data_IF_968368957723
#
_entry.id   IF_968368957723
#
_cell.length_a   1.000
_cell.length_b   1.000
_cell.length_c   1.000
_cell.angle_alpha   90.00
_cell.angle_beta   90.00
_cell.angle_gamma   90.00
#
_symmetry.space_group_name_H-M   'P 1'
#
loop_
_entity.id
_entity.type
_entity.pdbx_description
1 polymer ?
#
# COMPACT_ATOMS: atom_id res chain seq x y z
N UNK A 1 6.66 -12.75 19.16
CA UNK A 1 7.19 -11.57 20.38
C UNK A 1 7.76 -12.35 21.41
N UNK A 2 8.52 -13.62 20.93
CA UNK A 2 8.61 -14.64 22.49
C UNK A 2 10.04 -14.36 23.06
N UNK A 3 10.99 -13.28 22.52
CA UNK A 3 11.60 -12.67 23.89
C UNK A 3 11.58 -11.58 23.58
N UNK A 4 11.60 -11.04 25.14
CA UNK A 4 11.37 -9.29 25.35
C UNK A 4 12.58 -8.03 25.40
N UNK A 5 13.63 -8.95 25.04
CA UNK A 5 15.08 -8.01 24.90
C UNK A 5 14.76 -7.13 23.43
N UNK A 6 14.48 -7.57 22.43
CA UNK A 6 13.69 -6.69 21.74
C UNK A 6 12.75 -5.73 21.36
N UNK A 7 12.10 -6.04 22.39
CA UNK A 7 10.98 -5.31 22.79
C UNK A 7 11.70 -3.98 24.12
N UNK A 8 12.08 -4.42 24.91
CA UNK A 8 12.74 -3.42 25.52
C UNK A 8 13.91 -2.39 25.31
N UNK A 9 14.68 -3.23 23.76
CA UNK A 9 15.23 -2.07 22.99
C UNK A 9 14.25 -1.09 22.70
N UNK A 10 13.99 -1.51 21.88
CA UNK A 10 12.92 -0.74 20.80
C UNK A 10 12.14 0.39 21.93
N UNK A 11 11.62 0.08 23.37
CA UNK A 11 11.30 0.70 23.90
C UNK A 11 11.54 2.21 24.65
N UNK A 12 13.37 1.24 25.01
CA UNK A 12 14.80 2.51 25.33
C UNK A 12 14.73 3.67 24.07
N UNK A 13 14.70 2.66 22.51
CA UNK A 13 15.01 3.71 21.56
C UNK A 13 14.07 4.66 21.45
N UNK A 14 12.74 4.67 22.06
CA UNK A 14 11.83 5.26 21.83
C UNK A 14 10.67 5.33 20.79
N UNK A 15 10.87 4.00 20.23
CA UNK A 15 9.86 3.42 19.13
C UNK A 15 8.67 2.93 19.48
N UNK A 16 8.16 2.47 20.18
CA UNK A 16 6.74 1.82 20.59
C UNK A 16 6.26 2.64 21.37
N UNK A 17 4.80 2.51 21.12
CA UNK A 17 3.85 3.29 21.42
C UNK A 17 3.63 3.09 22.81
N UNK A 18 3.87 4.22 24.22
CA UNK A 18 3.34 4.37 25.18
C UNK A 18 1.43 3.36 25.49
N UNK A 19 0.69 4.31 24.09
CA UNK A 19 -0.53 4.20 24.23
C UNK A 19 -1.60 2.69 23.80
N UNK A 20 -0.08 1.94 23.46
CA UNK A 20 -0.53 0.89 22.60
C UNK A 20 -1.43 0.63 21.66
N UNK A 21 -1.11 1.89 20.54
CA UNK A 21 -1.94 2.04 19.37
C UNK A 21 -0.56 2.55 18.41
N UNK A 22 -1.18 2.02 17.00
CA UNK A 22 -0.78 2.61 15.82
C UNK A 22 -1.46 3.92 15.47
N UNK A 23 -0.76 5.19 15.37
CA UNK A 23 -1.57 6.46 15.25
C UNK A 23 -1.03 6.81 13.96
N UNK A 24 -1.27 6.31 12.89
CA UNK A 24 -0.70 6.33 11.72
C UNK A 24 -1.32 8.10 11.24
N UNK A 25 -0.20 9.21 10.45
CA UNK A 25 -0.32 10.19 10.26
C UNK A 25 -0.76 11.36 11.20
N UNK A 26 -1.49 10.58 12.70
CA UNK A 26 -2.04 11.55 13.61
C UNK A 26 -1.17 12.32 14.00
N UNK A 27 -1.65 13.87 15.01
CA UNK A 27 -0.63 14.75 15.66
C UNK A 27 0.10 13.76 16.78
N UNK A 28 -0.71 12.40 17.29
CA UNK A 28 -0.45 11.90 18.23
C UNK A 28 0.56 11.32 18.24
N UNK A 29 0.53 10.84 17.01
CA UNK A 29 1.60 10.22 16.31
C UNK A 29 2.98 10.17 17.43
N UNK A 30 3.23 8.56 18.26
CA UNK A 30 4.44 8.82 19.09
C UNK A 30 5.11 7.25 19.16
N UNK A 31 5.08 6.42 18.65
CA UNK A 31 5.65 5.32 17.79
C UNK A 31 4.61 4.26 17.86
N UNK A 32 5.26 2.80 17.53
CA UNK A 32 3.95 2.03 16.47
C UNK A 32 3.72 0.78 17.55
N UNK A 33 2.88 -0.67 17.52
CA UNK A 33 2.80 -1.18 18.41
C UNK A 33 3.41 -2.51 18.00
N UNK A 34 3.87 -3.18 18.51
CA UNK A 34 4.29 -4.22 17.74
C UNK A 34 3.60 -5.69 18.15
N UNK A 35 3.34 -6.43 16.97
CA UNK A 35 2.26 -7.55 17.15
C UNK A 35 3.03 -8.45 16.27
N UNK A 36 2.43 -9.74 15.95
CA UNK A 36 2.63 -11.04 15.66
C UNK A 36 1.78 -11.46 14.28
N UNK A 37 2.07 -12.35 13.52
CA UNK A 37 1.48 -12.47 12.01
C UNK A 37 1.81 -13.51 11.57
N UNK A 38 1.20 -14.52 10.61
CA UNK A 38 1.68 -15.06 9.64
C UNK A 38 0.72 -14.93 7.99
N UNK A 39 1.57 -14.95 6.83
CA UNK A 39 0.71 -14.63 5.78
C UNK A 39 1.20 -15.35 4.58
N UNK A 40 0.74 -15.76 3.56
CA UNK A 40 0.90 -16.45 2.72
C UNK A 40 -0.11 -15.69 1.65
N UNK A 41 0.01 -15.35 0.27
CA UNK A 41 -0.64 -14.91 -1.04
C UNK A 41 0.33 -16.44 -1.90
N UNK A 42 -0.73 -16.63 -2.84
CA UNK A 42 -0.93 -17.26 -3.87
C UNK A 42 -0.80 -16.72 -5.22
N UNK A 43 0.38 -16.88 -5.44
CA UNK A 43 0.54 -16.29 -7.04
C UNK A 43 0.53 -16.55 -8.61
N UNK A 44 -0.22 -16.19 -9.15
CA UNK A 44 -0.06 -17.40 -10.56
C UNK A 44 0.58 -15.97 -11.66
N UNK A 45 0.43 -16.64 -12.89
CA UNK A 45 0.75 -16.09 -14.35
C UNK A 45 -1.47 -15.79 -14.49
N UNK A 46 -1.93 -14.43 -14.82
CA UNK A 46 -2.82 -14.18 -15.23
C UNK A 46 -3.47 -15.10 -16.21
N UNK A 47 -2.65 -15.08 -17.29
CA UNK A 47 -2.93 -16.78 -18.73
C UNK A 47 -3.88 -17.76 -17.91
N UNK A 48 -2.46 -18.38 -16.79
CA UNK A 48 -2.74 -19.46 -16.15
C UNK A 48 -3.70 -19.52 -14.78
N UNK A 49 -4.16 -18.74 -14.44
CA UNK A 49 -5.39 -18.29 -13.69
C UNK A 49 -6.68 -18.17 -14.72
N UNK A 50 -6.14 -17.77 -15.51
CA UNK A 50 -7.80 -17.74 -16.02
C UNK A 50 -7.85 -18.78 -16.72
N UNK A 51 -7.20 -19.52 -17.65
CA UNK A 51 -7.43 -21.07 -17.83
C UNK A 51 -7.63 -22.11 -16.91
N UNK A 52 -7.42 -22.10 -15.70
CA UNK A 52 -7.62 -22.83 -14.66
C UNK A 52 -8.92 -22.56 -13.82
N UNK A 53 -9.83 -21.66 -14.09
CA UNK A 53 -10.84 -20.42 -14.08
C UNK A 53 -10.70 -20.64 -12.12
N UNK A 54 -9.25 -19.91 -11.70
CA UNK A 54 -8.76 -19.48 -10.62
C UNK A 54 -9.40 -18.46 -9.73
N UNK A 55 -10.19 -18.51 -8.46
CA UNK A 55 -10.81 -16.69 -8.16
C UNK A 55 -9.09 -15.69 -8.56
N UNK A 56 -9.57 -14.51 -8.76
CA UNK A 56 -8.48 -13.46 -8.52
C UNK A 56 -8.86 -12.80 -8.01
N UNK A 57 -8.03 -12.21 -6.85
CA UNK A 57 -8.34 -10.97 -6.09
C UNK A 57 -8.25 -9.84 -6.51
N UNK A 58 -6.85 -9.99 -7.00
CA UNK A 58 -5.97 -8.78 -7.09
C UNK A 58 -5.40 -8.80 -8.75
N UNK A 59 -4.40 -7.39 -9.16
CA UNK A 59 -3.30 -8.22 -10.81
C UNK A 59 -2.28 -7.38 -9.73
N UNK A 60 -1.37 -7.90 -9.48
CA UNK A 60 0.36 -6.80 -9.40
C UNK A 60 0.96 -6.92 -10.83
N UNK A 61 0.63 -5.44 -10.95
CA UNK A 61 1.26 -4.79 -12.16
C UNK A 61 2.42 -4.53 -12.54
N UNK A 62 3.02 -4.12 -11.08
CA UNK A 62 4.83 -3.87 -11.10
C UNK A 62 5.28 -4.02 -9.65
N UNK A 63 6.45 -3.79 -9.22
CA UNK A 63 6.94 -3.50 -8.03
C UNK A 63 7.91 -3.34 -8.19
N UNK A 64 9.08 -2.99 -6.89
CA UNK A 64 10.50 -2.33 -7.23
C UNK A 64 10.96 -1.99 -5.73
N UNK A 65 12.02 -2.37 -5.53
CA UNK A 65 13.06 -2.75 -3.83
C UNK A 65 14.18 -1.63 -4.40
N UNK A 66 14.09 -0.72 -3.48
CA UNK A 66 15.48 -0.20 -3.24
C UNK A 66 16.34 -0.10 -1.89
N UNK A 67 17.31 0.35 -1.79
CA UNK A 67 17.97 0.74 -0.24
C UNK A 67 17.80 2.45 -0.28
N UNK A 68 18.06 2.90 1.32
CA UNK A 68 17.86 4.40 1.80
C UNK A 68 19.35 4.71 1.75
N UNK A 69 20.63 3.54 1.59
CA UNK A 69 21.86 3.87 1.41
C UNK A 69 22.01 4.94 2.81
N UNK A 70 22.60 5.98 2.51
CA UNK A 70 23.66 7.37 3.52
C UNK A 70 22.07 7.99 3.66
N UNK A 71 21.67 7.88 4.71
CA UNK A 71 20.61 9.00 5.17
C UNK A 71 21.26 9.81 6.52
N UNK A 72 20.45 10.45 7.19
CA UNK A 72 20.62 10.73 8.44
C UNK A 72 20.92 10.69 9.62
N UNK A 73 20.65 8.96 9.71
CA UNK A 73 20.90 8.19 10.81
C UNK A 73 20.79 6.63 10.33
N UNK A 74 20.39 5.89 11.25
CA UNK A 74 20.34 3.80 10.74
C UNK A 74 18.82 4.44 11.14
N UNK A 75 17.95 4.78 11.67
CA UNK A 75 16.79 5.03 11.81
C UNK A 75 16.06 6.10 10.53
N UNK A 76 16.87 6.50 10.45
CA UNK A 76 15.63 7.54 9.68
C UNK A 76 15.81 7.34 7.85
N UNK A 77 14.28 7.06 7.61
CA UNK A 77 14.20 7.14 6.46
C UNK A 77 14.65 8.12 5.29
N UNK A 78 15.21 7.51 4.23
CA UNK A 78 15.07 8.55 3.25
C UNK A 78 13.88 8.79 2.15
N UNK A 79 13.32 9.82 2.06
CA UNK A 79 12.40 10.53 1.37
C UNK A 79 12.54 10.19 -0.05
N UNK A 80 13.71 10.26 -0.65
CA UNK A 80 14.21 10.09 -2.00
C UNK A 80 14.25 8.74 -2.50
N UNK A 81 14.87 7.98 -1.65
CA UNK A 81 14.84 6.20 -2.03
C UNK A 81 13.37 5.98 -1.98
N UNK A 82 12.28 6.57 -1.18
CA UNK A 82 11.24 6.36 -1.34
C UNK A 82 10.17 6.48 -2.16
N UNK A 83 10.34 8.05 -2.43
CA UNK A 83 9.99 8.56 -3.85
C UNK A 83 10.60 7.82 -5.19
N UNK A 84 11.55 7.10 -5.34
CA UNK A 84 12.21 6.18 -6.62
C UNK A 84 11.40 4.87 -6.52
N UNK A 85 11.20 4.13 -5.08
CA UNK A 85 11.09 2.94 -5.28
C UNK A 85 9.31 2.98 -5.42
N UNK A 86 8.60 4.03 -5.35
CA UNK A 86 7.42 4.17 -5.40
C UNK A 86 7.26 4.82 -7.37
N UNK A 87 8.27 5.62 -7.79
CA UNK A 87 8.43 5.99 -9.26
C UNK A 87 8.75 4.58 -10.30
N UNK A 88 9.49 4.02 -9.86
CA UNK A 88 9.86 2.87 -10.77
C UNK A 88 8.87 1.80 -10.91
N UNK A 89 7.91 1.36 -9.50
CA UNK A 89 6.99 0.12 -9.13
C UNK A 89 6.32 0.57 -10.03
N UNK A 90 5.30 2.07 -10.55
CA UNK A 90 4.55 2.62 -11.90
C UNK A 90 5.15 2.56 -12.70
N UNK A 91 6.12 3.18 -13.14
CA UNK A 91 7.05 2.71 -14.51
C UNK A 91 6.94 1.05 -14.53
N UNK A 92 7.45 0.07 -14.23
CA UNK A 92 7.06 -1.05 -14.41
C UNK A 92 5.22 -1.61 -14.50
N UNK A 93 4.75 -1.06 -13.96
CA UNK A 93 3.30 -1.22 -13.81
C UNK A 93 2.54 -0.69 -14.95
N UNK A 94 3.32 0.43 -15.88
CA UNK A 94 2.76 1.09 -17.16
C UNK A 94 1.77 2.11 -16.58
N UNK A 95 1.35 1.99 -14.99
CA UNK A 95 -0.28 3.05 -14.15
C UNK A 95 0.62 4.49 -14.15
N UNK A 96 -0.11 5.54 -14.78
CA UNK A 96 0.07 6.79 -14.25
C UNK A 96 -0.07 7.06 -12.90
N UNK A 97 0.54 8.28 -12.35
CA UNK A 97 0.71 7.91 -10.49
C UNK A 97 -1.08 8.63 -10.27
N UNK A 98 -1.89 9.72 -11.09
CA UNK A 98 -2.86 9.79 -11.02
C UNK A 98 -4.35 8.49 -11.43
N UNK A 99 -3.53 7.85 -11.77
CA UNK A 99 -4.34 6.63 -11.67
C UNK A 99 -4.21 5.96 -10.18
N UNK A 100 -3.80 5.65 -9.73
CA UNK A 100 -3.49 5.27 -8.04
C UNK A 100 -4.42 5.78 -7.52
N UNK A 101 -5.49 5.43 -6.63
CA UNK A 101 -6.69 6.05 -5.61
C UNK A 101 -6.06 5.98 -4.51
N UNK A 102 -5.51 4.64 -3.64
CA UNK A 102 -5.43 4.42 -2.45
C UNK A 102 -3.73 4.29 -2.31
N UNK A 103 -3.48 4.53 -0.95
CA UNK A 103 -1.90 3.97 -0.56
C UNK A 103 -1.75 3.08 0.79
N UNK A 104 -1.55 2.09 0.64
CA UNK A 104 -1.64 1.34 1.81
C UNK A 104 -0.12 1.77 2.52
N UNK A 105 -0.48 2.17 3.13
CA UNK A 105 1.36 2.99 3.42
C UNK A 105 2.26 1.95 4.40
N UNK A 106 3.42 2.54 5.03
CA UNK A 106 3.87 2.10 5.87
C UNK A 106 3.35 2.06 7.06
N UNK A 107 3.01 3.55 7.23
CA UNK A 107 2.19 4.11 8.20
C UNK A 107 2.41 3.73 9.51
N UNK A 108 3.50 3.72 10.15
CA UNK A 108 3.76 2.93 11.53
C UNK A 108 3.51 3.96 13.11
N UNK A 109 2.60 5.40 12.59
CA UNK A 109 2.63 5.97 14.08
C UNK A 109 3.43 6.84 14.55
N UNK A 110 4.80 6.63 13.57
CA UNK A 110 6.32 7.44 14.14
C UNK A 110 6.09 8.79 13.67
N UNK A 111 6.18 10.03 14.69
CA UNK A 111 6.64 11.24 14.23
C UNK A 111 7.88 11.96 13.39
N UNK A 112 8.47 10.74 13.24
CA UNK A 112 9.18 11.64 12.22
C UNK A 112 9.02 10.63 10.84
N UNK A 113 8.51 9.26 10.67
CA UNK A 113 8.65 7.99 9.74
C UNK A 113 7.65 8.35 8.47
N UNK A 114 6.54 8.65 9.43
CA UNK A 114 5.30 9.13 8.76
C UNK A 114 4.68 10.51 7.97
N UNK A 115 5.54 11.43 8.50
CA UNK A 115 5.93 12.86 7.27
C UNK A 115 6.62 12.31 6.46
N UNK A 116 7.78 11.84 6.29
CA UNK A 116 8.56 11.44 5.24
C UNK A 116 7.92 10.27 4.37
N UNK A 117 6.94 9.52 4.69
CA UNK A 117 6.31 8.61 3.77
C UNK A 117 5.11 9.46 3.35
N UNK A 118 4.33 10.19 4.01
CA UNK A 118 3.62 11.35 3.35
C UNK A 118 3.99 11.98 2.16
N UNK A 119 5.14 12.82 2.43
CA UNK A 119 5.52 13.36 1.36
C UNK A 119 6.39 12.58 0.43
N UNK A 120 6.48 11.31 0.79
CA UNK A 120 6.88 10.73 -0.32
C UNK A 120 5.72 10.31 -1.47
N UNK A 121 4.89 9.84 -0.95
CA UNK A 121 3.60 9.68 -1.66
C UNK A 121 2.63 10.52 -2.53
N UNK A 122 2.89 11.47 -1.56
CA UNK A 122 2.06 12.77 -2.04
C UNK A 122 2.96 13.26 -3.52
N UNK A 123 3.91 13.37 -3.19
CA UNK A 123 4.85 14.22 -4.48
C UNK A 123 5.14 13.16 -5.17
N UNK A 124 4.81 12.00 -5.56
CA UNK A 124 4.83 11.27 -6.39
C UNK A 124 3.54 10.70 -7.01
N UNK A 125 2.40 10.93 -6.15
CA UNK A 125 1.34 10.43 -6.47
C UNK A 125 0.29 11.18 -6.71
N UNK A 126 0.27 12.73 -6.26
CA UNK A 126 -0.55 13.44 -6.32
C UNK A 126 -0.25 14.48 -7.03
N UNK A 127 0.90 14.63 -7.96
CA UNK A 127 1.22 15.87 -9.09
C UNK A 127 0.00 15.15 -9.90
N UNK A 128 -0.49 16.83 -10.41
CA UNK A 128 -1.33 16.38 -11.70
C UNK A 128 -3.10 16.15 -11.32
N UNK A 129 -3.09 15.91 -9.79
CA UNK A 129 -4.37 15.46 -9.58
C UNK A 129 -5.32 16.55 -9.20
N UNK A 130 -6.35 16.53 -9.45
CA UNK A 130 -7.50 17.25 -9.01
C UNK A 130 -7.49 17.37 -7.33
N UNK A 131 -8.07 18.45 -7.07
CA UNK A 131 -7.98 18.88 -5.49
C UNK A 131 -8.95 18.41 -4.73
N UNK A 132 -9.72 18.24 -5.73
CA UNK A 132 -11.66 17.37 -5.43
C UNK A 132 -11.15 15.91 -5.44
N UNK A 133 -10.00 15.51 -6.04
CA UNK A 133 -10.11 13.85 -5.75
C UNK A 133 -8.56 13.95 -4.90
N UNK A 134 -8.66 13.54 -3.91
CA UNK A 134 -7.64 13.72 -2.94
C UNK A 134 -6.54 11.91 -2.80
N UNK A 135 -5.50 11.92 -3.04
CA UNK A 135 -5.35 10.80 -3.19
C UNK A 135 -5.46 10.04 -1.69
N UNK A 136 -5.86 9.10 -1.71
CA UNK A 136 -6.50 8.24 -0.31
C UNK A 136 -4.74 7.75 0.43
N UNK A 137 -4.66 7.83 1.53
CA UNK A 137 -3.88 6.71 2.12
C UNK A 137 -4.45 6.35 3.78
N UNK A 138 -3.96 5.11 4.14
CA UNK A 138 -4.23 4.25 5.34
C UNK A 138 -3.09 3.54 5.08
N UNK A 139 -3.40 2.51 6.79
CA UNK A 139 -2.18 1.69 7.44
C UNK A 139 -2.80 0.36 7.88
N UNK A 140 -2.83 -0.96 7.64
CA UNK A 140 -3.23 -1.81 8.52
C UNK A 140 -2.84 -1.84 10.05
N UNK A 141 -1.89 -1.17 10.28
CA UNK A 141 -1.25 -0.91 11.68
C UNK A 141 -2.35 -0.40 12.38
N UNK A 142 -3.04 0.78 12.04
CA UNK A 142 -4.23 1.46 12.77
C UNK A 142 -5.09 0.21 13.40
N UNK A 143 -4.67 -1.26 12.98
CA UNK A 143 -5.70 -1.92 13.75
C UNK A 143 -5.39 -3.06 14.00
N UNK A 144 -3.92 -3.65 13.96
CA UNK A 144 -3.15 -4.68 14.21
C UNK A 144 -1.81 -4.94 14.66
N UNK A 145 -1.79 -3.76 14.88
CA UNK A 145 -0.23 -3.17 15.22
C UNK A 145 0.87 -3.38 14.12
N UNK A 146 2.19 -3.21 14.50
CA UNK A 146 3.11 -3.57 13.25
C UNK A 146 3.54 -5.47 13.66
N UNK A 147 2.87 -6.15 12.46
CA UNK A 147 3.36 -7.29 12.38
C UNK A 147 5.21 -7.82 11.73
N UNK A 148 6.07 -6.41 12.06
CA UNK A 148 7.33 -6.37 11.65
C UNK A 148 7.55 -7.50 10.02
N UNK A 149 8.16 -8.69 10.05
CA UNK A 149 7.99 -9.50 8.94
C UNK A 149 6.78 -9.69 8.30
N UNK A 150 5.63 -9.73 9.08
CA UNK A 150 4.68 -9.69 7.77
C UNK A 150 3.86 -8.53 7.00
N UNK A 151 4.53 -7.62 7.65
CA UNK A 151 3.44 -6.14 8.03
C UNK A 151 3.41 -5.71 6.17
N UNK A 152 4.20 -6.35 5.65
CA UNK A 152 4.38 -6.03 3.63
C UNK A 152 3.16 -7.21 3.22
N UNK A 153 2.87 -8.42 3.54
CA UNK A 153 2.05 -9.30 3.31
C UNK A 153 0.70 -9.15 3.48
N UNK A 154 0.75 -8.69 5.08
CA UNK A 154 -0.38 -7.86 5.82
C UNK A 154 -1.14 -6.86 4.35
N UNK A 155 -0.78 -5.75 4.40
CA UNK A 155 -0.66 -4.69 3.43
C UNK A 155 -0.97 -4.97 2.15
N UNK A 156 -0.40 -5.95 1.36
CA UNK A 156 -0.65 -6.68 0.51
C UNK A 156 -2.51 -7.14 0.57
N UNK A 157 -2.34 -8.35 1.24
CA UNK A 157 -3.66 -8.50 1.38
C UNK A 157 -4.65 -7.74 1.29
N UNK A 158 -4.71 -6.76 2.60
CA UNK A 158 -6.13 -5.48 2.99
C UNK A 158 -6.54 -4.97 1.58
N UNK A 159 -5.11 -4.25 0.47
CA UNK A 159 -5.22 -3.77 -0.36
C UNK A 159 -5.94 -5.15 -1.58
N UNK A 160 -5.62 -5.76 -1.77
CA UNK A 160 -6.36 -6.59 -2.56
C UNK A 160 -8.06 -7.15 -2.22
N UNK A 161 -8.11 -7.52 -1.01
CA UNK A 161 -9.43 -7.54 -0.55
C UNK A 161 -10.32 -6.19 -0.58
N UNK A 162 -9.73 -5.08 -0.48
CA UNK A 162 -10.01 -3.63 -0.99
C UNK A 162 -10.53 -3.68 -2.02
N UNK A 163 -9.83 -4.07 -3.36
CA UNK A 163 -10.09 -3.94 -4.61
C UNK A 163 -11.21 -4.61 -4.78
N UNK A 164 -11.00 -6.05 -4.71
CA UNK A 164 -12.14 -7.05 -4.49
C UNK A 164 -13.86 -6.48 -4.40
N UNK A 165 -13.69 -5.76 -3.10
CA UNK A 165 -14.44 -5.22 -2.33
C UNK A 165 -14.92 -3.99 -2.65
N UNK A 166 -14.59 -3.39 -3.79
CA UNK A 166 -14.63 -1.76 -3.63
C UNK A 166 -15.18 -1.11 -2.45
N UNK A 167 -14.09 -1.44 -1.52
CA UNK A 167 -14.04 -0.41 -0.69
C UNK A 167 -12.50 -0.33 0.28
N UNK A 168 -13.19 1.19 1.28
CA UNK A 168 -12.38 1.63 1.58
C UNK A 168 -12.59 1.38 3.49
N UNK A 169 -11.50 0.98 4.20
CA UNK A 169 -11.91 0.83 5.59
C UNK A 169 -11.39 2.17 5.98
N UNK A 170 -11.54 2.77 7.16
CA UNK A 170 -11.45 3.50 8.25
C UNK A 170 -9.90 3.64 8.73
N UNK A 171 -9.32 4.17 8.78
CA UNK A 171 -7.64 4.26 9.55
C UNK A 171 -8.21 4.35 10.39
N UNK A 172 -7.80 3.51 11.69
CA UNK A 172 -8.13 3.50 13.19
C UNK A 172 -7.58 5.04 14.06
N UNK A 173 -7.50 5.19 15.08
CA UNK A 173 -7.07 6.09 15.55
C UNK A 173 -5.98 7.24 15.40
N UNK A 174 -6.94 7.73 13.97
CA UNK A 174 -6.77 9.17 13.11
C UNK A 174 -8.02 10.37 13.86
N UNK A 175 -7.25 11.00 14.73
CA UNK A 175 -8.31 12.09 15.68
C UNK A 175 -8.02 13.59 14.73
N UNK A 176 -6.93 13.93 14.45
CA UNK A 176 -6.33 15.06 14.13
C UNK A 176 -5.25 14.50 13.27
N UNK A 177 -4.88 15.77 12.32
CA UNK A 177 -4.33 15.58 11.46
C UNK A 177 -2.90 15.96 11.82
N UNK A 178 -1.62 15.42 11.57
CA UNK A 178 -0.36 15.32 12.27
C UNK A 178 0.28 17.37 11.34
N UNK A 179 0.58 18.23 12.25
CA UNK A 179 0.94 19.45 11.77
C UNK A 179 2.01 19.23 11.26
N UNK A 180 3.07 18.23 11.04
CA UNK A 180 3.81 17.74 10.56
C UNK A 180 4.03 17.11 8.19
N UNK A 181 2.38 16.93 8.54
CA UNK A 181 2.29 16.54 6.94
C UNK A 181 1.72 17.69 6.05
N UNK A 182 2.01 18.30 5.57
CA UNK A 182 1.26 19.18 4.49
C UNK A 182 0.49 18.51 3.73
N UNK A 183 -1.06 17.91 4.46
CA UNK A 183 -1.76 17.16 3.82
C UNK A 183 -3.00 18.20 2.22
N UNK A 184 -3.10 19.16 2.55
CA UNK A 184 -3.68 19.82 1.62
C UNK A 184 -2.50 20.19 -0.03
N UNK A 185 -1.43 20.30 0.57
CA UNK A 185 -0.40 20.68 -0.21
C UNK A 185 -0.02 19.22 -1.20
N UNK A 186 0.21 18.72 -0.35
CA UNK A 186 0.46 17.41 -1.10
C UNK A 186 -1.05 16.13 -1.47
N UNK A 187 -1.87 16.95 -1.32
CA UNK A 187 -3.63 16.65 -1.82
C UNK A 187 -3.65 15.27 -1.58
N UNK A 188 -3.30 14.71 -0.33
CA UNK A 188 -3.56 13.68 0.23
C UNK A 188 -4.79 13.46 1.51
N UNK A 189 -5.13 12.70 1.57
CA UNK A 189 -6.27 12.90 2.89
C UNK A 189 -6.34 11.04 3.71
N UNK A 190 -7.01 10.98 4.90
CA UNK A 190 -6.96 9.27 5.58
C UNK A 190 -8.24 9.35 6.09
N UNK A 191 -8.60 8.12 5.50
CA UNK A 191 -10.14 7.90 5.92
C UNK A 191 -10.59 7.58 7.30
N UNK A 192 -11.31 8.47 7.76
CA UNK A 192 -11.85 8.35 9.49
C UNK A 192 -12.94 7.54 9.34
N UNK A 193 -14.08 7.18 8.88
CA UNK A 193 -15.37 5.93 8.31
C UNK A 193 -14.69 4.90 6.74
N UNK A 194 -15.11 3.94 7.08
CA UNK A 194 -15.65 3.07 5.76
C UNK A 194 -16.12 3.55 4.91
N UNK A 195 -15.44 3.84 3.99
CA UNK A 195 -16.20 4.47 2.54
C UNK A 195 -16.20 3.73 0.81
N UNK A 196 -16.99 3.63 0.30
CA UNK A 196 -17.12 3.18 -1.31
C UNK A 196 -15.48 3.63 -1.63
N UNK A 197 -14.98 2.38 -2.58
CA UNK A 197 -13.80 2.93 -3.57
C UNK A 197 -14.58 4.46 -4.42
N UNK A 198 -13.30 5.17 -4.65
CA UNK A 198 -13.83 6.45 -5.17
C UNK A 198 -14.06 5.73 -6.75
N UNK A 199 -14.85 6.88 -7.17
CA UNK A 199 -15.76 7.02 -9.20
C UNK A 199 -14.20 6.68 -10.00
N UNK A 200 -14.14 6.08 -10.40
CA UNK A 200 -12.60 5.81 -11.49
C UNK A 200 -13.29 5.80 -13.46
N UNK A 201 -14.59 5.65 -13.31
CA UNK A 201 -15.59 5.48 -14.60
C UNK A 201 -14.89 4.06 -15.08
N UNK A 202 -14.28 4.32 -16.44
CA UNK A 202 -13.83 3.05 -17.38
C UNK A 202 -12.74 2.39 -16.50
N UNK A 203 -11.99 2.93 -15.58
CA UNK A 203 -10.74 2.99 -15.37
C UNK A 203 -10.48 1.93 -14.26
N UNK A 204 -9.98 0.94 -14.24
CA UNK A 204 -9.81 -0.21 -13.45
C UNK A 204 -9.22 0.67 -11.65
N UNK A 205 -9.43 0.25 -10.33
CA UNK A 205 -8.90 0.67 -9.16
C UNK A 205 -8.03 0.30 -9.06
N UNK A 206 -7.08 1.24 -8.57
CA UNK A 206 -5.61 1.03 -8.19
C UNK A 206 -5.52 1.17 -7.05
N UNK A 207 -4.29 0.25 -6.67
CA UNK A 207 -3.90 0.54 -4.88
C UNK A 207 -2.37 0.59 -5.02
N UNK A 208 -1.61 1.10 -4.26
CA UNK A 208 -0.11 1.11 -3.46
C UNK A 208 0.01 0.24 -2.37
N UNK A 209 0.85 -0.46 -2.43
CA UNK A 209 1.24 -1.05 -0.87
C UNK A 209 3.03 -0.25 -0.82
N UNK A 210 3.29 0.18 0.30
CA UNK A 210 4.48 0.51 0.88
C UNK A 210 4.83 -0.57 1.72
N UNK A 211 6.00 -1.43 1.98
CA UNK A 211 6.61 -1.87 2.96
C UNK A 211 8.36 -1.23 3.22
N UNK A 212 8.33 -0.87 4.01
CA UNK A 212 9.88 0.09 4.68
C UNK A 212 10.38 -0.27 5.58
N UNK A 213 11.64 -1.29 5.14
CA UNK A 213 12.44 -1.58 6.41
C UNK A 213 12.95 -0.85 7.21
N UNK A 214 13.07 -0.87 8.63
CA UNK A 214 13.64 -0.80 9.74
C UNK A 214 15.01 -0.15 9.36
N UNK A 215 16.41 -1.14 8.41
CA UNK A 215 17.54 -0.96 7.79
C UNK A 215 18.03 -0.76 6.52
N UNK A 216 16.52 -0.20 6.64
CA UNK A 216 16.37 1.33 5.17
C UNK A 216 16.28 0.40 3.88
N UNK A 217 15.58 -0.68 4.18
CA UNK A 217 15.28 -1.52 2.32
C UNK A 217 13.38 -1.26 2.13
N UNK A 218 13.27 -0.64 0.97
CA UNK A 218 12.17 0.01 0.69
C UNK A 218 11.73 -0.83 -0.32
N UNK A 219 9.88 -1.38 -0.24
CA UNK A 219 9.63 -1.98 -1.43
C UNK A 219 8.23 -1.12 -1.36
N UNK A 220 7.74 -1.33 -3.10
CA UNK A 220 6.49 -0.79 -3.27
C UNK A 220 5.49 -1.86 -4.82
N UNK A 221 4.64 -1.86 -4.20
CA UNK A 221 4.09 -3.14 -5.17
C UNK A 221 2.79 -2.05 -5.63
N UNK A 222 2.28 -2.09 -6.80
CA UNK A 222 1.09 -1.81 -7.62
C UNK A 222 -0.01 -2.79 -7.66
N UNK A 223 -1.08 -2.42 -7.55
CA UNK A 223 -2.01 -3.61 -7.57
C UNK A 223 -3.31 -2.63 -8.00
N UNK A 224 -3.39 -4.00 -9.36
CA UNK A 224 -5.20 -3.31 -9.98
C UNK A 224 -6.31 -4.55 -9.73
N UNK A 225 -7.78 -3.90 -9.36
CA UNK A 225 -8.74 -4.48 -9.45
C UNK A 225 -8.50 -5.78 -11.08
N UNK A 226 -9.00 -6.55 -10.76
CA UNK A 226 -9.44 -7.79 -11.72
C UNK A 226 -10.85 -7.80 -12.29
N UNK A 227 -10.96 -7.35 -13.37
CA UNK A 227 -12.29 -7.05 -14.18
C UNK A 227 -12.49 -8.83 -15.28
N UNK A 228 -13.62 -8.80 -14.90
CA UNK A 228 -13.74 -10.07 -15.76
C UNK A 228 -14.68 -9.67 -16.94
N UNK A 229 -14.09 -9.42 -18.20
CA UNK A 229 -14.63 -9.42 -19.16
C UNK A 229 -15.94 -10.29 -19.44
N UNK A 230 -16.75 -9.70 -19.70
CA UNK A 230 -17.82 -10.41 -20.24
C UNK A 230 -17.28 -11.35 -20.93
N UNK A 231 -17.70 -13.14 -20.93
CA UNK A 231 -17.21 -13.78 -22.07
C UNK A 231 -17.38 -13.37 -23.60
N UNK A 232 -16.45 -13.42 -24.24
CA UNK A 232 -17.03 -12.86 -26.00
C UNK A 232 -17.91 -13.54 -25.86
N UNK A 233 -19.31 -12.97 -26.68
CA UNK A 233 -20.78 -13.94 -26.96
C UNK A 233 -20.12 -15.04 -27.73
N UNK A 234 -20.16 -16.13 -27.36
CA UNK A 234 -20.03 -17.17 -28.59
C UNK A 234 -20.01 -17.23 -29.92
N UNK A 235 -19.51 -16.44 -30.70
CA UNK A 235 -19.25 -16.57 -32.25
C UNK A 235 -18.56 -17.25 -32.50
N UNK A 236 -19.59 -18.76 -32.86
CA UNK A 236 -19.46 -19.64 -33.53
C UNK A 236 -18.22 -20.02 -33.99
N UNK A 237 -17.25 -20.58 -33.47
CA UNK A 237 -15.86 -20.83 -33.44
C UNK A 237 -16.12 -21.49 -35.02
N UNK A 238 -15.95 -20.87 -36.69
CA UNK A 238 -15.49 -21.64 -37.85
C UNK A 238 -14.71 -22.08 -37.52
N UNK A 239 -14.19 -23.31 -37.27
CA UNK A 239 -13.63 -24.64 -37.20
C UNK A 239 -13.11 -24.99 -38.71
N UNK A 240 -12.36 -24.63 -39.12
CA UNK A 240 -11.59 -24.69 -40.66
C UNK A 240 -11.07 -25.84 -40.23
N UNK A 241 -11.03 -27.18 -40.81
CA UNK A 241 -10.38 -28.07 -40.90
C UNK A 241 -8.73 -27.83 -41.06
N UNK A 242 -8.00 -27.90 -40.18
CA UNK A 242 -6.46 -27.64 -40.64
C UNK A 242 -6.26 -28.89 -42.16
N UNK A 243 -5.54 -28.39 -42.94
CA UNK A 243 -5.09 -29.34 -43.78
C UNK A 243 -3.92 -30.45 -43.08
N UNK A 244 -4.33 -31.52 -43.02
CA UNK A 244 -3.27 -32.73 -42.82
C UNK A 244 -1.95 -32.29 -43.86
N UNK A 245 -0.77 -31.72 -43.57
CA UNK A 245 -0.19 -32.21 -44.37
C UNK A 245 0.91 -33.36 -43.93
#
# INVERSE_FOLDING_TARGET
LIRPDSTMTLCKGGFISPDGCCKSFDAGANGYVRSEGAGAVVIKRLSNALKDNDPIYALICGSAVNQDGKSAGLTVPDENAQKRVIAEALAKAGIQPHDVQYVEAHGTGTPVGDPIEARSIGTVLSQSRAKSNRLIIGSAKSNLGHTESTAGVVGLVKAALMLKNAKIPANLHFVEPSPHIPFEELNIRVPTTTEAWPDTGTKPKVAGVNSFGFGGTNAHVVLREYRQNPAPEDNPVNERPLPLV
#
